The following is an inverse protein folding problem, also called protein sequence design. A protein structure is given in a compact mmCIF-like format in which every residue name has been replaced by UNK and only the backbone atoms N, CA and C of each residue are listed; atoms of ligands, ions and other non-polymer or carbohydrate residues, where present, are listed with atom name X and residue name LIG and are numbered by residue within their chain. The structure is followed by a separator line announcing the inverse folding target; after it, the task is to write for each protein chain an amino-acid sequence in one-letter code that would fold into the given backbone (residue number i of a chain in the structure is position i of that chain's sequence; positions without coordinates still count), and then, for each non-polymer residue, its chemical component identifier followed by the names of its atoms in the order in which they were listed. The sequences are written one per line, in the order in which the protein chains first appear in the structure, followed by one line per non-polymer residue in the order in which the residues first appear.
data_IF_372614488562
#
_entry.id   IF_372614488562
#
_cell.length_a   1.000
_cell.length_b   1.000
_cell.length_c   1.000
_cell.angle_alpha   90.00
_cell.angle_beta   90.00
_cell.angle_gamma   90.00
#
_symmetry.space_group_name_H-M   'P 1'
#
loop_
_entity.id
_entity.type
_entity.pdbx_description
1 polymer ?
#
# COMPACT_ATOMS: atom_id res chain seq x y z
N UNK A 1 -0.19 -12.78 3.75
CA UNK A 1 0.25 -11.37 4.22
C UNK A 1 -1.19 -10.48 3.95
N UNK A 2 -1.50 -9.51 5.48
CA UNK A 2 -1.92 -8.53 5.32
C UNK A 2 -1.78 -7.21 4.37
N UNK A 3 -2.41 -7.28 3.77
CA UNK A 3 -1.95 -5.97 2.87
C UNK A 3 -1.84 -4.71 3.81
N UNK A 4 -0.59 -4.21 3.80
CA UNK A 4 -0.66 -3.38 4.82
C UNK A 4 -1.68 -2.01 3.95
N UNK A 5 -2.83 -1.33 4.72
CA UNK A 5 -3.86 -0.26 4.12
C UNK A 5 -2.65 1.02 3.97
N UNK A 6 -3.41 1.40 2.57
CA UNK A 6 -2.66 2.42 2.18
C UNK A 6 -2.78 3.78 3.03
N UNK A 7 -2.17 4.72 3.68
CA UNK A 7 -2.62 5.41 4.78
C UNK A 7 -3.14 6.55 4.08
N UNK A 8 -4.77 7.12 4.10
CA UNK A 8 -5.32 8.30 3.43
C UNK A 8 -5.23 9.54 4.13
N UNK A 9 -4.20 10.20 5.24
CA UNK A 9 -3.68 11.20 5.52
C UNK A 9 -2.60 11.32 4.33
N UNK A 10 -3.01 13.11 4.04
CA UNK A 10 -1.66 13.16 3.60
C UNK A 10 -0.16 13.33 3.92
N UNK A 11 -0.39 13.72 5.06
CA UNK A 11 1.76 13.68 5.92
C UNK A 11 1.80 11.84 5.84
N UNK A 12 1.07 10.88 6.17
CA UNK A 12 1.13 9.47 6.88
C UNK A 12 1.24 9.14 5.02
N UNK A 13 0.35 9.16 4.40
CA UNK A 13 0.60 8.64 2.98
C UNK A 13 2.19 8.83 2.53
N UNK A 14 2.46 10.40 2.67
CA UNK A 14 3.63 10.95 2.18
C UNK A 14 5.40 9.75 3.12
N UNK A 15 5.22 9.96 4.11
CA UNK A 15 5.63 9.55 4.96
C UNK A 15 5.90 7.87 4.51
N UNK A 16 4.74 7.16 4.25
CA UNK A 16 4.64 5.45 4.16
C UNK A 16 5.17 5.44 2.84
N UNK A 17 4.87 6.51 1.84
CA UNK A 17 5.34 5.93 0.21
C UNK A 17 7.05 6.62 -0.20
N UNK A 18 7.43 7.30 1.19
CA UNK A 18 9.24 7.81 1.00
C UNK A 18 9.87 6.02 2.02
N UNK A 19 9.07 5.49 2.72
CA UNK A 19 9.67 4.61 3.81
C UNK A 19 9.89 3.48 2.33
N UNK A 20 8.93 3.44 1.44
CA UNK A 20 8.85 2.09 0.27
C UNK A 20 9.60 2.40 -0.85
N UNK A 21 9.71 3.56 -1.29
CA UNK A 21 10.49 3.89 -2.37
C UNK A 21 12.08 4.04 -1.44
N UNK A 22 12.49 4.41 -0.67
CA UNK A 22 13.62 4.28 0.31
C UNK A 22 14.25 2.84 0.41
N UNK A 23 13.39 1.95 0.63
CA UNK A 23 13.55 0.44 0.51
C UNK A 23 13.67 -0.07 -0.33
N UNK A 24 13.15 0.20 -1.75
CA UNK A 24 12.96 -0.04 -3.14
C UNK A 24 14.61 0.27 -3.78
N UNK A 25 14.45 1.10 -3.48
CA UNK A 25 15.85 2.14 -4.47
C UNK A 25 17.18 1.37 -3.71
N UNK A 26 17.58 1.89 -2.39
CA UNK A 26 18.79 1.41 -1.61
C UNK A 26 19.60 0.29 -1.43
N UNK A 27 18.84 -0.91 -1.68
CA UNK A 27 19.72 -2.12 -1.26
C UNK A 27 20.78 -2.19 -1.94
N UNK A 28 20.37 -2.25 -3.94
CA UNK A 28 21.76 -2.72 -4.13
C UNK A 28 22.60 -1.55 -4.83
N UNK A 29 22.31 -0.13 -4.17
CA UNK A 29 22.71 1.02 -4.54
C UNK A 29 24.34 0.44 -3.83
N UNK A 30 24.41 -0.16 -2.16
CA UNK A 30 25.54 -0.33 -1.39
C UNK A 30 26.69 -1.23 -1.94
N UNK A 31 26.40 -2.13 -3.16
CA UNK A 31 26.76 -3.15 -3.62
C UNK A 31 28.08 -2.58 -4.71
N UNK A 32 27.76 -1.40 -5.06
CA UNK A 32 28.80 -0.82 -6.76
C UNK A 32 29.64 0.32 -5.79
N UNK A 33 29.52 0.35 -4.26
CA UNK A 33 30.47 0.96 -3.13
C UNK A 33 31.42 0.11 -3.27
N UNK A 34 31.03 -1.20 -2.63
CA UNK A 34 32.48 -2.27 -2.91
C UNK A 34 32.85 -2.31 -3.65
N UNK A 35 32.25 -2.42 -5.11
CA UNK A 35 33.18 -2.80 -6.41
C UNK A 35 33.86 -2.11 -6.54
N UNK A 36 33.71 -0.69 -6.53
CA UNK A 36 34.32 0.71 -6.91
C UNK A 36 35.10 0.53 -6.17
N UNK A 37 35.22 0.41 -5.17
CA UNK A 37 36.95 0.32 -4.11
C UNK A 37 37.40 -0.83 -4.27
N UNK A 38 36.82 -2.13 -4.53
CA UNK A 38 37.71 -3.17 -5.09
C UNK A 38 38.40 -2.65 -6.26
N UNK A 39 37.61 -2.22 -7.49
CA UNK A 39 38.23 -1.90 -8.40
C UNK A 39 39.16 -0.87 -8.33
N UNK A 40 38.98 -0.02 -7.82
CA UNK A 40 40.02 1.47 -7.17
C UNK A 40 41.60 0.67 -6.55
N UNK A 41 41.70 -0.55 -6.00
CA UNK A 41 42.40 -1.32 -5.25
C UNK A 41 42.91 -1.64 -5.81
N UNK A 42 42.63 -2.51 -7.00
CA UNK A 42 43.08 -3.83 -7.79
C UNK A 42 43.79 -3.49 -8.61
N UNK A 43 43.30 -1.91 -9.43
CA UNK A 43 43.96 -1.80 -10.68
C UNK A 43 44.91 -0.20 -10.33
N UNK A 44 44.97 -0.12 -8.64
CA UNK A 44 46.70 0.77 -8.19
C UNK A 44 48.07 0.30 -8.65
N UNK A 45 48.80 1.19 -8.56
CA UNK A 45 50.09 0.98 -8.84
C UNK A 45 50.30 -0.19 -8.74
N UNK A 46 50.43 -0.11 -7.16
CA UNK A 46 51.08 -1.25 -6.49
C UNK A 46 49.41 -1.98 -4.90
N UNK A 47 49.17 -2.74 -5.56
CA UNK A 47 48.10 -2.94 -4.64
C UNK A 47 48.85 -4.23 -3.25
N UNK A 48 49.79 -4.54 -3.77
CA UNK A 48 50.74 -5.40 -2.32
C UNK A 48 50.95 -3.84 -1.36
N UNK A 49 51.17 -3.31 -1.33
CA UNK A 49 51.58 -2.10 -0.80
C UNK A 49 50.38 -1.56 -0.39
N UNK A 50 49.11 -1.16 -1.07
CA UNK A 50 47.99 -0.89 -0.53
C UNK A 50 47.22 -2.17 0.23
N UNK A 51 47.39 -3.07 0.75
CA UNK A 51 46.65 -3.99 1.12
C UNK A 51 46.00 -3.99 2.75
N UNK A 52 45.99 -2.76 3.31
CA UNK A 52 45.62 -2.29 4.44
C UNK A 52 44.52 -1.55 4.34
N UNK A 53 45.29 -0.63 3.06
CA UNK A 53 43.64 0.55 2.94
C UNK A 53 42.88 -0.05 2.22
N UNK A 54 42.78 -1.25 1.42
CA UNK A 54 42.59 -2.16 1.00
C UNK A 54 41.42 -2.84 1.12
N UNK A 55 42.03 -3.70 2.08
CA UNK A 55 40.87 -4.53 2.49
C UNK A 55 40.41 -3.78 3.78
N UNK A 56 40.83 -2.87 4.41
CA UNK A 56 39.98 -2.06 5.59
C UNK A 56 38.74 -1.17 4.65
N UNK A 57 38.86 -0.77 3.30
CA UNK A 57 38.26 -0.37 3.25
C UNK A 57 36.80 -1.61 2.33
N UNK A 58 37.15 -2.54 1.69
CA UNK A 58 36.49 -3.39 1.43
C UNK A 58 35.56 -4.41 2.79
N UNK A 59 35.86 -3.76 3.73
CA UNK A 59 35.55 -4.58 5.29
C UNK A 59 34.33 -3.41 5.58
N UNK A 60 34.63 -2.11 5.26
CA UNK A 60 33.99 -1.66 5.73
C UNK A 60 32.83 -0.78 4.61
N UNK A 61 33.04 -1.26 3.46
CA UNK A 61 31.54 -1.24 2.69
C UNK A 61 30.70 -2.69 2.36
N UNK A 62 31.36 -3.44 3.14
CA UNK A 62 30.60 -4.82 2.92
C UNK A 62 29.98 -4.54 4.16
N UNK A 63 30.43 -4.15 5.27
CA UNK A 63 29.86 -3.91 6.68
C UNK A 63 28.32 -3.20 6.41
N UNK A 64 28.90 -1.52 5.73
CA UNK A 64 27.90 -0.87 5.07
C UNK A 64 26.63 -1.59 4.51
N UNK A 65 26.57 -2.51 3.60
CA UNK A 65 25.91 -2.81 2.70
C UNK A 65 25.14 -3.92 3.67
N UNK A 66 25.68 -4.82 4.23
CA UNK A 66 25.21 -5.73 5.33
C UNK A 66 24.32 -5.21 6.32
N UNK A 67 24.85 -4.09 6.69
CA UNK A 67 23.65 -3.11 7.73
C UNK A 67 22.27 -2.90 6.96
N UNK A 68 22.75 -2.32 5.21
CA UNK A 68 21.34 -1.80 4.87
C UNK A 68 20.86 -3.08 4.27
N UNK A 69 21.48 -4.08 3.75
CA UNK A 69 20.21 -5.46 3.61
C UNK A 69 19.35 -6.03 4.79
N UNK A 70 20.42 -6.28 5.74
CA UNK A 70 19.40 -6.41 7.24
C UNK A 70 18.40 -5.34 7.85
N UNK A 71 18.68 -4.50 7.68
CA UNK A 71 17.61 -2.82 8.29
C UNK A 71 15.99 -3.32 7.51
N UNK A 72 15.28 -4.17 8.02
CA UNK A 72 14.41 -4.55 7.17
C UNK A 72 13.02 -3.49 7.70
N UNK A 73 11.99 -3.23 6.34
CA UNK A 73 10.84 -2.52 7.29
C UNK A 73 10.18 -2.97 8.31
N UNK A 74 9.67 -2.08 9.44
CA UNK A 74 8.87 -2.58 10.39
C UNK A 74 7.55 -3.42 10.07
N UNK A 75 7.16 -4.43 10.81
CA UNK A 75 6.01 -4.82 10.60
C UNK A 75 5.08 -4.12 10.66
N UNK A 76 4.92 -3.13 11.85
CA UNK A 76 4.04 -2.13 12.09
C UNK A 76 4.34 -0.75 11.56
N UNK A 77 3.37 -0.27 10.64
CA UNK A 77 4.03 0.71 9.73
C UNK A 77 3.06 2.23 10.41
N UNK A 78 3.50 2.31 11.68
CA UNK A 78 2.97 3.64 12.51
C UNK A 78 3.89 4.98 11.58
N UNK A 79 3.67 5.84 11.90
CA UNK A 79 4.01 6.94 11.41
C UNK A 79 5.74 7.06 12.64
N UNK A 80 5.53 6.79 13.46
CA UNK A 80 7.05 6.79 14.82
C UNK A 80 7.92 5.73 14.17
N UNK A 81 6.96 4.47 13.97
CA UNK A 81 7.85 2.91 13.49
C UNK A 81 8.85 3.34 12.01
N UNK A 82 7.76 4.64 11.14
CA UNK A 82 8.48 4.33 9.96
C UNK A 82 9.61 5.51 10.18
N UNK A 83 9.09 6.52 10.44
CA UNK A 83 10.33 7.97 10.85
C UNK A 83 11.23 7.29 11.54
N UNK A 84 11.60 6.57 12.98
CA UNK A 84 12.69 6.08 13.47
C UNK A 84 13.52 5.61 12.05
N UNK A 85 12.97 4.05 11.45
CA UNK A 85 12.99 3.51 10.61
C UNK A 85 14.04 4.40 9.54
N UNK A 86 13.39 5.11 8.99
CA UNK A 86 13.90 6.34 7.87
C UNK A 86 15.09 7.17 8.50
N UNK A 87 14.94 7.51 9.70
CA UNK A 87 16.26 8.01 10.31
C UNK A 87 17.36 7.55 10.58
N UNK A 88 17.59 6.06 10.65
CA UNK A 88 18.42 5.11 10.79
C UNK A 88 19.34 4.50 9.32
N UNK A 89 18.12 4.43 8.06
CA UNK A 89 18.11 4.05 7.25
C UNK A 89 18.95 5.33 6.33
N UNK A 90 18.73 6.82 6.57
CA UNK A 90 19.37 7.32 6.50
C UNK A 90 20.47 7.89 6.72
N UNK A 91 20.85 7.31 8.35
CA UNK A 91 21.93 7.69 8.59
C UNK A 91 23.53 6.74 8.07
N UNK A 92 22.69 5.58 7.76
CA UNK A 92 24.00 4.62 6.69
C UNK A 92 23.97 4.89 5.30
N UNK A 93 23.05 6.32 4.93
CA UNK A 93 23.43 6.28 3.14
C UNK A 93 24.65 7.36 3.75
N UNK A 94 24.23 8.51 4.92
CA UNK A 94 24.95 9.78 4.70
C UNK A 94 26.70 9.21 5.24
N UNK A 95 26.90 8.07 6.20
CA UNK A 95 27.91 6.96 6.25
C UNK A 95 28.40 6.66 4.88
N UNK A 96 27.64 6.05 4.49
CA UNK A 96 28.51 5.13 2.78
C UNK A 96 29.00 6.50 2.28
N UNK A 97 28.40 7.86 1.88
CA UNK A 97 28.39 9.27 0.98
C UNK A 97 29.74 9.65 2.02
N UNK A 98 29.84 9.76 2.76
CA UNK A 98 31.43 10.24 4.23
C UNK A 98 32.50 9.29 3.39
N UNK A 99 31.95 7.77 4.14
CA UNK A 99 33.16 6.87 3.30
C UNK A 99 33.73 6.90 2.15
N UNK A 100 32.81 7.03 0.93
CA UNK A 100 33.15 7.19 -0.31
C UNK A 100 33.88 8.05 -0.56
N UNK A 101 33.81 9.32 -0.13
CA UNK A 101 34.15 10.82 -0.44
C UNK A 101 35.43 11.24 0.27
N UNK A 102 36.15 9.71 1.24
CA UNK A 102 37.10 9.92 2.32
C UNK A 102 37.86 8.85 0.75
N UNK A 103 37.54 7.76 0.49
CA UNK A 103 37.99 7.08 -0.09
C UNK A 103 38.29 7.75 -1.83
N UNK A 104 37.29 7.94 -2.15
CA UNK A 104 38.19 9.39 -3.04
C UNK A 104 38.96 10.03 -3.03
N UNK A 105 38.94 11.38 -2.03
CA UNK A 105 39.89 12.00 -1.79
C UNK A 105 41.07 11.28 -1.44
N UNK A 106 41.69 9.75 -1.01
CA UNK A 106 42.82 9.02 -0.80
C UNK A 106 42.98 8.90 -1.95
N UNK A 107 42.21 7.98 -2.97
CA UNK A 107 42.74 7.65 -4.56
C UNK A 107 43.43 8.86 -5.44
N UNK A 108 42.09 10.35 -5.06
CA UNK A 108 43.41 11.46 -5.67
C UNK A 108 44.48 11.80 -5.01
N UNK A 109 44.76 11.68 -3.53
CA UNK A 109 46.42 12.42 -3.03
C UNK A 109 47.11 11.28 -3.01
N UNK A 110 46.82 9.85 -2.83
CA UNK A 110 48.10 8.84 -2.66
C UNK A 110 48.35 8.29 -3.73
N UNK A 111 50.05 8.36 -4.48
CA UNK A 111 50.79 8.52 -5.41
C UNK A 111 50.19 7.00 -5.90
N UNK A 112 50.18 5.91 -4.79
CA UNK A 112 50.09 4.86 -5.12
C UNK A 112 48.85 4.13 -6.48
N UNK A 113 47.82 5.40 -6.03
CA UNK A 113 46.26 5.00 -6.55
C UNK A 113 46.83 5.71 -8.02
N UNK A 114 47.26 6.54 -8.64
CA UNK A 114 47.55 7.58 -9.47
C UNK A 114 46.59 6.55 -10.83
N UNK A 115 47.01 5.57 -10.98
CA UNK A 115 46.60 4.88 -12.06
C UNK A 115 44.42 4.32 -11.74
N UNK A 116 44.34 3.83 -10.94
CA UNK A 116 43.17 3.91 -10.85
C UNK A 116 42.23 5.21 -10.26
N UNK A 117 43.11 6.64 -9.85
CA UNK A 117 41.98 7.93 -9.60
C UNK A 117 41.15 8.29 -10.40
N UNK A 118 40.98 7.72 -11.74
CA UNK A 118 40.12 7.89 -12.56
C UNK A 118 38.88 7.28 -12.17
N UNK A 119 39.21 5.50 -11.70
CA UNK A 119 37.62 4.89 -11.56
C UNK A 119 36.98 5.49 -10.36
N UNK A 120 37.80 6.24 -9.49
CA UNK A 120 37.30 6.45 -7.85
C UNK A 120 36.25 8.00 -8.63
N UNK A 121 37.17 8.30 -9.32
CA UNK A 121 36.27 10.03 -10.08
C UNK A 121 35.00 9.33 -10.65
N UNK A 122 35.17 8.61 -11.20
CA UNK A 122 34.13 8.02 -12.26
C UNK A 122 33.17 7.57 -11.76
N UNK A 123 33.47 6.77 -10.67
CA UNK A 123 32.51 6.14 -9.84
C UNK A 123 31.48 7.57 -8.89
N UNK A 124 32.63 8.33 -8.45
CA UNK A 124 31.68 9.42 -7.53
C UNK A 124 30.78 10.32 -8.52
N UNK A 125 31.02 9.98 -9.83
CA UNK A 125 29.92 11.01 -10.72
C UNK A 125 28.68 10.06 -10.84
N UNK A 126 29.05 8.76 -11.02
CA UNK A 126 27.98 7.77 -11.36
C UNK A 126 26.62 7.77 -9.82
N UNK A 127 27.99 7.54 -8.70
CA UNK A 127 27.32 8.00 -7.34
C UNK A 127 26.14 8.77 -6.57
N UNK A 128 27.07 9.77 -7.20
CA UNK A 128 26.65 11.21 -6.86
C UNK A 128 24.82 11.81 -7.86
N UNK A 129 25.11 11.17 -8.77
CA UNK A 129 23.92 11.34 -9.99
C UNK A 129 22.91 10.18 -9.42
N UNK A 130 23.24 9.30 -9.26
CA UNK A 130 22.41 8.25 -8.65
C UNK A 130 21.93 8.25 -7.44
N UNK A 131 22.31 9.02 -6.36
CA UNK A 131 21.46 10.03 -5.16
C UNK A 131 20.78 10.84 -5.67
N UNK A 132 21.36 11.98 -6.57
CA UNK A 132 20.68 13.01 -6.60
C UNK A 132 18.67 12.99 -7.41
N UNK A 133 18.98 11.88 -8.33
CA UNK A 133 18.16 11.43 -9.39
C UNK A 133 16.84 10.62 -7.84
N UNK A 134 17.75 9.52 -7.36
CA UNK A 134 17.09 8.24 -6.37
C UNK A 134 16.20 9.15 -5.37
N UNK A 135 17.01 9.56 -4.54
CA UNK A 135 17.31 10.09 -3.42
C UNK A 135 16.36 11.48 -2.75
N UNK A 136 15.71 12.22 -3.50
CA UNK A 136 15.42 13.34 -3.90
C UNK A 136 14.38 13.59 -2.97
N UNK A 137 12.99 12.75 -2.51
CA UNK A 137 12.25 12.57 -1.46
C UNK A 137 12.75 13.23 -0.64
N UNK A 138 13.64 12.93 0.00
CA UNK A 138 14.17 14.28 1.58
C UNK A 138 15.58 15.48 1.12
N UNK A 139 15.27 16.02 0.46
CA UNK A 139 16.13 17.11 -0.43
C UNK A 139 17.43 17.31 0.87
N UNK A 140 17.17 18.16 2.06
CA UNK A 140 18.04 18.29 2.85
C UNK A 140 19.24 17.20 2.95
N UNK A 141 19.05 15.86 2.96
CA UNK A 141 19.78 14.80 2.96
C UNK A 141 20.53 14.37 2.03
N UNK A 142 19.45 14.54 1.16
CA UNK A 142 20.02 13.87 -0.15
C UNK A 142 21.31 15.55 -0.42
N UNK A 143 21.46 16.59 -0.14
CA UNK A 143 21.97 17.79 -0.64
C UNK A 143 23.58 17.01 0.45
N UNK A 144 22.81 17.10 1.90
CA UNK A 144 24.26 16.79 2.73
C UNK A 144 25.02 15.33 2.27
N UNK A 145 24.49 14.29 1.40
CA UNK A 145 25.14 13.22 1.25
C UNK A 145 26.00 13.62 -0.09
N UNK A 146 25.92 14.15 -1.24
CA UNK A 146 25.96 14.90 -2.31
C UNK A 146 27.32 15.69 -1.96
N UNK A 147 27.03 16.70 -0.59
CA UNK A 147 28.70 17.41 -0.55
C UNK A 147 29.40 16.38 0.30
N UNK A 148 28.99 15.29 1.05
CA UNK A 148 29.70 14.35 1.68
C UNK A 148 30.90 13.59 0.84
N UNK A 149 30.33 12.99 0.10
CA UNK A 149 30.80 12.31 -1.53
C UNK A 149 31.61 13.25 -2.11
N UNK A 150 31.15 14.55 -2.50
CA UNK A 150 32.03 15.83 -3.34
C UNK A 150 33.29 16.64 -2.56
N UNK A 151 32.93 16.81 -1.52
CA UNK A 151 33.62 17.38 -0.77
C UNK A 151 34.98 17.10 -0.35
N UNK A 152 35.42 15.96 0.41
CA UNK A 152 36.71 15.65 0.13
C UNK A 152 37.67 15.55 -0.98
N UNK A 153 37.06 14.97 -1.75
CA UNK A 153 37.23 15.21 -3.09
C UNK A 153 38.11 16.20 -3.98
N UNK A 154 36.90 17.33 -3.82
CA UNK A 154 37.26 18.58 -3.90
C UNK A 154 38.24 19.41 -3.31
N UNK A 155 38.25 19.31 -2.10
CA UNK A 155 39.34 19.90 -1.26
C UNK A 155 40.86 19.33 -1.28
N UNK A 156 40.98 18.05 -1.93
CA UNK A 156 42.49 17.74 -2.47
C UNK A 156 42.34 17.93 -3.60
N UNK A 157 41.79 18.05 -4.77
CA UNK A 157 42.00 18.54 -5.76
C UNK A 157 42.48 20.10 -5.63
N UNK A 158 41.49 21.02 -5.19
CA UNK A 158 41.95 22.29 -4.54
C UNK A 158 43.47 22.52 -3.91
N UNK A 159 43.65 21.53 -3.05
CA UNK A 159 45.11 21.88 -2.99
C UNK A 159 46.24 21.46 -4.10
N UNK A 160 46.08 20.76 -4.84
CA UNK A 160 46.85 20.16 -5.87
C UNK A 160 46.04 20.95 -7.20
N UNK A 161 46.10 22.73 -6.76
CA UNK A 161 44.83 23.01 -7.78
C UNK A 161 45.96 23.37 -9.16
N UNK A 162 47.61 23.22 -8.84
CA UNK A 162 48.13 23.83 -10.17
C UNK A 162 48.42 22.43 -11.24
N UNK A 163 48.34 21.10 -11.01
CA UNK A 163 48.28 20.22 -11.29
C UNK A 163 47.13 19.70 -11.78
N UNK A 164 46.08 20.54 -11.04
CA UNK A 164 44.65 19.23 -11.72
C UNK A 164 43.30 20.34 -11.30
N UNK A 165 43.42 21.25 -11.86
CA UNK A 165 42.79 22.67 -11.87
C UNK A 165 41.66 22.24 -13.04
N UNK A 166 41.74 21.73 -14.37
CA UNK A 166 40.82 20.69 -14.87
C UNK A 166 39.39 20.21 -14.60
N UNK A 167 40.40 19.19 -13.77
CA UNK A 167 39.28 18.33 -12.80
C UNK A 167 38.50 18.74 -11.66
N UNK A 168 39.30 20.02 -10.95
CA UNK A 168 38.50 20.62 -10.04
C UNK A 168 37.29 21.21 -10.58
N UNK A 169 37.46 21.91 -11.79
CA UNK A 169 36.97 23.07 -12.60
C UNK A 169 35.44 22.01 -12.83
N UNK A 170 36.17 20.96 -13.45
CA UNK A 170 34.98 19.89 -14.36
C UNK A 170 33.81 19.56 -13.13
N UNK A 171 34.41 18.77 -12.21
CA UNK A 171 33.79 18.39 -10.76
C UNK A 171 33.08 19.35 -10.10
N UNK A 172 33.64 20.34 -10.07
CA UNK A 172 32.77 21.92 -9.38
C UNK A 172 31.21 22.07 -10.09
N UNK A 173 31.69 22.34 -11.88
CA UNK A 173 30.47 22.10 -12.65
C UNK A 173 29.21 21.09 -12.32
N UNK A 174 29.82 20.08 -12.44
CA UNK A 174 29.40 19.32 -12.72
C UNK A 174 28.00 19.03 -10.98
N UNK A 175 29.03 18.97 -9.74
CA UNK A 175 28.19 18.97 -8.54
C UNK A 175 26.85 20.38 -8.95
N UNK A 176 27.34 21.53 -9.24
CA UNK A 176 26.55 22.78 -9.41
C UNK A 176 24.92 22.27 -10.17
N UNK A 177 25.59 21.36 -11.30
CA UNK A 177 24.78 20.39 -12.33
C UNK A 177 23.51 19.58 -11.36
N UNK A 178 24.43 18.50 -10.85
CA UNK A 178 23.53 17.92 -9.30
C UNK A 178 22.71 18.55 -8.66
N UNK A 179 23.24 19.97 -8.08
CA UNK A 179 22.57 20.93 -7.03
C UNK A 179 21.23 21.25 -7.56
N UNK A 180 21.23 21.60 -9.16
CA UNK A 180 19.98 22.08 -10.01
C UNK A 180 18.70 20.45 -10.15
N UNK A 181 19.74 19.25 -10.42
CA UNK A 181 18.97 18.06 -10.81
C UNK A 181 18.70 17.76 -9.61
N UNK A 182 19.02 17.85 -8.14
CA UNK A 182 18.22 17.45 -7.23
C UNK A 182 17.28 17.81 -7.09
N UNK A 183 17.10 19.53 -7.26
CA UNK A 183 16.13 20.19 -6.84
C UNK A 183 14.94 20.05 -7.61
N UNK A 184 15.37 19.72 -9.27
CA UNK A 184 14.10 19.32 -10.13
C UNK A 184 13.53 18.13 -9.60
N UNK A 185 14.22 17.14 -9.61
CA UNK A 185 14.00 15.46 -9.28
C UNK A 185 12.82 15.91 -8.04
N UNK A 186 13.39 17.06 -6.47
CA UNK A 186 12.60 16.64 -5.59
C UNK A 186 11.15 17.41 -6.05
N UNK A 187 11.55 18.30 -6.47
CA UNK A 187 9.59 18.94 -6.97
C UNK A 187 8.71 18.15 -7.89
N UNK A 188 9.58 17.31 -8.77
CA UNK A 188 8.50 16.07 -9.45
C UNK A 188 8.25 15.25 -8.63
N UNK A 189 9.47 14.32 -7.70
CA UNK A 189 8.66 13.72 -6.49
C UNK A 189 7.60 14.12 -6.13
N UNK A 190 7.52 15.45 -5.44
CA UNK A 190 6.15 15.77 -4.89
C UNK A 190 5.24 15.77 -5.74
N UNK A 191 5.36 16.30 -6.51
CA UNK A 191 4.01 16.96 -7.80
C UNK A 191 3.34 14.96 -8.09
N UNK A 192 4.20 14.62 -8.49
CA UNK A 192 4.08 13.07 -8.44
C UNK A 192 3.27 12.58 -7.26
N UNK A 193 3.83 12.73 -6.36
CA UNK A 193 3.15 12.41 -5.08
C UNK A 193 1.80 12.60 -4.39
N UNK A 194 1.61 14.20 -4.70
CA UNK A 194 0.03 15.19 -4.76
C UNK A 194 -0.71 14.44 -5.84
N UNK A 195 -0.05 14.13 -7.02
CA UNK A 195 -1.17 13.61 -8.20
C UNK A 195 -1.64 12.51 -8.17
N UNK A 196 -0.89 11.13 -7.33
CA UNK A 196 -1.38 10.37 -6.81
C UNK A 196 -2.39 10.02 -5.62
N UNK A 197 -2.14 10.88 -4.29
CA UNK A 197 -3.22 11.46 -3.75
C UNK A 197 -4.26 11.84 -4.08
N UNK A 198 -4.71 12.85 -5.25
CA UNK A 198 -5.53 13.47 -5.78
C UNK A 198 -6.25 12.48 -6.92
N UNK A 199 -5.30 11.09 -7.51
CA UNK A 199 -6.30 10.35 -8.16
C UNK A 199 -6.72 9.69 -7.11
N UNK A 200 -6.34 8.86 -6.09
CA UNK A 200 -7.14 8.09 -4.61
C UNK A 200 -7.94 8.80 -4.24
N UNK A 201 -8.30 10.48 -4.24
CA UNK A 201 -9.57 10.83 -3.70
C UNK A 201 -10.63 11.17 -4.48
N UNK A 202 -10.21 11.06 -5.74
CA UNK A 202 -10.99 11.12 -7.04
C UNK A 202 -12.06 9.98 -7.55
N UNK A 203 -11.10 8.50 -7.63
CA UNK A 203 -11.50 7.26 -7.67
C UNK A 203 -12.33 7.11 -5.98
N UNK A 204 -12.40 7.34 -5.17
CA UNK A 204 -13.53 7.61 -3.94
C UNK A 204 -14.55 8.22 -4.04
N UNK A 205 -14.62 9.42 -4.88
CA UNK A 205 -15.55 10.43 -5.29
C UNK A 205 -16.03 9.46 -6.12
N UNK A 206 -15.95 8.89 -6.81
CA UNK A 206 -16.52 7.94 -8.17
C UNK A 206 -16.80 7.14 -7.59
N UNK A 207 -16.13 5.80 -6.37
CA UNK A 207 -17.38 5.18 -6.32
C UNK A 207 -18.41 5.62 -5.33
N UNK A 208 -18.41 6.92 -4.29
CA UNK A 208 -19.07 7.39 -3.62
C UNK A 208 -20.23 8.10 -4.66
N UNK A 209 -19.93 8.37 -5.60
CA UNK A 209 -21.31 8.98 -6.69
C UNK A 209 -21.69 7.07 -7.44
N UNK A 210 -21.16 6.44 -7.53
CA UNK A 210 -22.08 5.36 -8.01
C UNK A 210 -22.81 4.52 -7.06
N UNK A 211 -24.16 4.54 -7.47
CA UNK A 211 -25.02 3.48 -6.02
C UNK A 211 -24.88 2.17 -6.25
N UNK A 212 -24.28 1.97 -7.38
CA UNK A 212 -24.16 0.25 -7.48
C UNK A 212 -23.33 -0.18 -7.21
N UNK A 213 -23.13 -1.45 -6.94
CA UNK A 213 -22.16 -2.36 -7.16
C UNK A 213 -20.75 -2.76 -8.36
N UNK A 214 -19.99 -2.90 -8.45
CA UNK A 214 -19.44 -3.05 -10.01
C UNK A 214 -19.70 -4.42 -10.24
N UNK A 215 -19.53 -4.94 -9.41
CA UNK A 215 -19.49 -6.73 -9.41
C UNK A 215 -21.00 -7.19 -9.80
N UNK A 216 -21.56 -6.63 -9.03
CA UNK A 216 -23.36 -7.61 -8.86
C UNK A 216 -24.25 -6.69 -9.54
N UNK A 217 -24.18 -5.53 -9.53
CA UNK A 217 -24.67 -4.66 -10.16
C UNK A 217 -26.47 -4.21 -8.95
N UNK A 218 -25.78 -4.28 -8.06
CA UNK A 218 -27.15 -4.63 -6.77
C UNK A 218 -26.67 -2.99 -6.45
N UNK A 219 -27.73 -2.44 -5.41
CA UNK A 219 -27.19 -1.47 -4.72
C UNK A 219 -25.84 -1.49 -3.28
N UNK A 220 -24.68 -0.46 -3.90
CA UNK A 220 -23.67 -0.61 -3.13
C UNK A 220 -23.99 -0.17 -1.23
N UNK A 221 -22.92 -0.48 -0.43
CA UNK A 221 -22.84 -0.04 0.79
C UNK A 221 -23.00 1.58 1.02
N UNK A 222 -22.40 2.29 0.21
CA UNK A 222 -23.10 3.72 0.55
C UNK A 222 -24.59 3.80 0.32
N UNK A 223 -25.21 3.20 -1.19
CA UNK A 223 -26.89 3.14 -1.43
C UNK A 223 -27.70 2.77 -0.08
N UNK A 224 -27.06 1.91 0.76
CA UNK A 224 -27.70 1.20 1.73
C UNK A 224 -27.58 2.20 2.58
N UNK A 225 -26.29 2.79 3.19
CA UNK A 225 -26.32 3.83 4.16
C UNK A 225 -26.87 4.97 4.02
N UNK A 226 -27.62 5.55 2.77
CA UNK A 226 -28.18 6.60 1.87
C UNK A 226 -29.91 6.36 2.76
N UNK A 227 -30.60 5.19 2.46
CA UNK A 227 -31.90 4.78 2.03
C UNK A 227 -32.39 4.09 3.01
N UNK A 228 -31.31 3.30 4.01
CA UNK A 228 -31.08 2.70 5.27
C UNK A 228 -32.22 3.46 6.17
N UNK A 229 -31.63 5.21 6.94
CA UNK A 229 -32.07 5.90 7.63
C UNK A 229 -32.85 6.54 7.02
N UNK A 230 -33.34 7.32 5.56
CA UNK A 230 -34.77 7.44 5.21
C UNK A 230 -35.67 6.81 5.04
N UNK A 231 -35.92 5.44 5.15
CA UNK A 231 -36.82 4.32 5.26
C UNK A 231 -36.98 3.90 6.63
N UNK A 232 -36.19 4.16 7.58
CA UNK A 232 -36.86 4.09 8.95
C UNK A 232 -37.64 5.10 9.38
N UNK A 233 -37.04 6.13 9.04
CA UNK A 233 -37.77 7.56 9.14
C UNK A 233 -38.79 7.89 8.76
N UNK A 234 -38.88 6.91 7.09
CA UNK A 234 -40.55 7.24 7.05
C UNK A 234 -41.69 5.72 7.85
N UNK A 235 -40.92 4.69 7.77
CA UNK A 235 -41.33 3.87 8.63
C UNK A 235 -42.37 4.40 9.68
N UNK A 236 -41.43 4.68 10.88
CA UNK A 236 -41.81 5.07 12.10
C UNK A 236 -43.07 6.58 11.41
N UNK A 237 -42.82 7.67 10.70
CA UNK A 237 -43.81 8.73 10.58
C UNK A 237 -44.73 7.86 10.01
N UNK A 238 -45.35 6.95 8.96
CA UNK A 238 -46.00 6.60 8.70
C UNK A 238 -46.87 5.28 9.49
N UNK A 239 -46.65 4.84 10.75
CA UNK A 239 -46.58 3.75 10.97
C UNK A 239 -46.41 2.58 10.10
N UNK A 240 -45.61 2.47 9.04
CA UNK A 240 -45.85 1.12 8.26
C UNK A 240 -44.59 0.30 8.96
N UNK A 241 -44.85 -1.29 7.80
CA UNK A 241 -44.08 -2.27 7.93
C UNK A 241 -42.25 -1.69 7.16
N UNK A 242 -41.50 -1.78 8.08
CA UNK A 242 -40.15 -1.75 7.12
C UNK A 242 -39.33 -2.91 8.07
N UNK A 243 -39.00 -3.82 6.70
CA UNK A 243 -38.16 -5.13 7.07
C UNK A 243 -36.50 -4.75 6.66
N UNK A 244 -36.04 -5.41 7.29
CA UNK A 244 -34.74 -5.27 6.70
C UNK A 244 -34.33 -7.16 6.76
N UNK A 245 -33.24 -7.40 6.03
CA UNK A 245 -33.14 -8.87 5.78
C UNK A 245 -31.48 -8.89 5.21
N UNK A 246 -30.51 -8.99 6.54
CA UNK A 246 -29.43 -9.37 5.97
C UNK A 246 -28.26 -10.84 5.70
N UNK A 247 -27.99 -10.53 4.81
CA UNK A 247 -27.63 -12.34 4.48
C UNK A 247 -25.72 -12.41 4.25
N UNK A 248 -25.52 -13.46 4.47
CA UNK A 248 -24.04 -13.80 4.48
C UNK A 248 -23.85 -15.15 3.68
N UNK A 249 -23.27 -15.43 2.52
CA UNK A 249 -22.77 -16.16 2.15
C UNK A 249 -21.81 -17.48 3.00
N UNK A 250 -22.12 -18.50 3.23
CA UNK A 250 -22.19 -19.30 3.62
C UNK A 250 -20.40 -20.31 3.00
N UNK A 251 -19.44 -19.87 4.06
CA UNK A 251 -17.97 -20.24 3.56
C UNK A 251 -17.32 -19.90 2.52
N UNK A 252 -17.97 -18.53 1.94
CA UNK A 252 -17.34 -18.25 1.09
C UNK A 252 -16.06 -17.72 0.45
N UNK A 253 -15.25 -18.33 1.83
CA UNK A 253 -13.97 -17.58 2.05
C UNK A 253 -13.55 -19.22 1.07
N UNK A 254 -13.89 -20.14 1.22
CA UNK A 254 -13.31 -21.41 0.97
C UNK A 254 -13.92 -21.81 -0.56
N UNK A 255 -14.54 -21.22 -1.47
CA UNK A 255 -14.72 -21.03 -2.70
C UNK A 255 -13.82 -19.95 -3.37
N UNK A 256 -13.87 -19.02 -2.56
CA UNK A 256 -12.10 -18.51 -3.00
C UNK A 256 -10.60 -19.21 -3.26
N UNK A 257 -10.69 -19.70 -1.67
CA UNK A 257 -9.68 -20.51 -1.33
C UNK A 257 -9.42 -21.95 -2.71
N UNK A 258 -10.46 -22.31 -2.73
CA UNK A 258 -10.03 -23.96 -3.67
C UNK A 258 -10.33 -23.69 -5.02
N UNK A 259 -11.29 -22.51 -5.46
CA UNK A 259 -11.75 -22.05 -6.62
C UNK A 259 -11.20 -20.84 -8.07
N UNK A 260 -10.44 -20.53 -6.77
CA UNK A 260 -10.05 -18.78 -7.39
C UNK A 260 -10.69 -17.68 -7.26
N UNK A 261 -10.73 -16.68 -7.31
CA UNK A 261 -11.25 -15.56 -6.92
C UNK A 261 -12.41 -15.16 -8.08
N UNK A 262 -12.23 -15.66 -9.15
CA UNK A 262 -12.69 -15.44 -10.75
C UNK A 262 -13.98 -15.91 -10.21
N UNK A 263 -13.96 -17.56 -9.80
CA UNK A 263 -15.10 -18.75 -9.16
C UNK A 263 -16.17 -17.41 -8.25
N UNK A 264 -15.44 -17.73 -7.10
CA UNK A 264 -15.95 -16.52 -6.35
C UNK A 264 -16.45 -15.26 -6.81
N UNK A 265 -15.97 -14.27 -7.56
CA UNK A 265 -16.83 -13.53 -7.90
C UNK A 265 -18.23 -14.02 -8.95
N UNK A 266 -17.79 -15.13 -9.66
CA UNK A 266 -18.89 -15.64 -10.78
C UNK A 266 -20.20 -16.01 -9.80
N UNK A 267 -19.58 -16.58 -8.34
CA UNK A 267 -20.78 -16.52 -7.05
C UNK A 267 -21.34 -15.71 -6.75
N UNK A 268 -20.54 -14.45 -6.49
CA UNK A 268 -21.50 -13.19 -6.35
C UNK A 268 -22.33 -12.84 -7.29
N UNK A 269 -22.11 -12.95 -8.53
CA UNK A 269 -22.88 -12.82 -9.54
C UNK A 269 -24.46 -13.33 -9.69
N UNK A 270 -24.32 -14.99 -9.46
CA UNK A 270 -25.31 -15.99 -9.46
C UNK A 270 -26.32 -15.75 -8.06
N UNK A 271 -25.69 -15.18 -6.74
CA UNK A 271 -26.27 -14.90 -6.30
C UNK A 271 -27.18 -13.46 -6.21
N UNK A 272 -26.48 -12.57 -6.44
CA UNK A 272 -27.08 -11.10 -7.20
C UNK A 272 -28.34 -11.52 -7.65
N UNK A 273 -28.14 -12.20 -9.15
CA UNK A 273 -29.51 -12.65 -10.18
C UNK A 273 -30.39 -13.42 -9.32
N UNK A 274 -30.06 -14.37 -8.37
CA UNK A 274 -31.30 -15.11 -7.73
C UNK A 274 -32.38 -13.94 -6.57
N UNK A 275 -31.25 -13.45 -6.28
CA UNK A 275 -31.89 -12.17 -5.50
C UNK A 275 -32.87 -11.43 -6.34
N UNK A 276 -32.69 -11.02 -7.25
CA UNK A 276 -33.82 -10.04 -7.87
C UNK A 276 -34.70 -11.00 -8.55
N UNK A 277 -34.43 -12.21 -8.89
CA UNK A 277 -35.56 -13.30 -9.27
C UNK A 277 -36.22 -13.60 -8.17
N UNK A 278 -36.07 -13.58 -6.77
CA UNK A 278 -36.45 -13.86 -5.62
C UNK A 278 -37.40 -12.62 -4.91
N UNK A 279 -36.79 -11.65 -5.12
CA UNK A 279 -37.27 -10.37 -4.36
C UNK A 279 -37.46 -9.29 -5.47
N UNK A 280 -38.24 -9.00 -6.02
CA UNK A 280 -38.66 -8.81 -7.60
C UNK A 280 -39.76 -7.49 -6.91
N UNK A 281 -39.83 -7.31 -6.19
CA UNK A 281 -41.05 -5.83 -5.86
C UNK A 281 -40.01 -4.18 -6.28
N UNK A 282 -40.35 -3.77 -6.89
CA UNK A 282 -39.53 -2.54 -7.30
C UNK A 282 -39.71 -1.63 -5.92
N UNK A 283 -40.12 -1.95 -4.97
CA UNK A 283 -40.38 -1.25 -3.85
C UNK A 283 -39.09 -1.39 -2.80
N UNK A 284 -38.41 -2.89 -3.15
CA UNK A 284 -37.55 -3.42 -2.30
C UNK A 284 -36.29 -2.92 -3.03
N UNK A 285 -35.26 -2.96 -2.03
CA UNK A 285 -33.76 -2.32 -2.36
C UNK A 285 -32.71 -3.16 -2.34
N UNK A 286 -32.46 -4.32 -3.24
CA UNK A 286 -31.83 -5.44 -2.97
C UNK A 286 -30.14 -4.30 -3.03
N UNK A 287 -28.45 -5.19 -2.00
CA UNK A 287 -27.54 -4.17 -1.72
C UNK A 287 -26.74 -5.15 -1.68
N UNK A 288 -25.80 -4.69 -2.19
CA UNK A 288 -24.27 -5.77 -1.26
C UNK A 288 -23.67 -4.77 -0.46
N UNK A 289 -23.59 -5.28 0.64
CA UNK A 289 -22.89 -4.44 2.16
C UNK A 289 -21.68 -4.45 2.34
N UNK A 290 -20.99 -5.62 1.13
CA UNK A 290 -19.58 -5.62 1.16
C UNK A 290 -19.00 -7.26 1.20
N UNK A 291 -17.95 -7.56 0.51
CA UNK A 291 -16.97 -9.36 0.19
C UNK A 291 -18.39 -10.08 0.04
N UNK A 292 -19.28 -10.95 0.95
CA UNK A 292 -19.95 -11.71 0.94
C UNK A 292 -21.23 -11.49 1.50
N UNK A 293 -21.40 -10.15 2.05
CA UNK A 293 -22.68 -10.10 2.63
C UNK A 293 -23.63 -8.94 1.90
N UNK A 294 -24.97 -8.98 2.02
CA UNK A 294 -25.97 -8.53 1.41
C UNK A 294 -27.25 -7.86 2.24
N UNK A 295 -27.63 -7.25 1.89
CA UNK A 295 -28.51 -6.87 2.18
C UNK A 295 -30.14 -6.38 1.30
N UNK A 296 -31.45 -6.74 2.27
CA UNK A 296 -32.54 -6.30 1.09
C UNK A 296 -33.25 -5.39 2.49
N UNK A 297 -33.77 -4.45 1.57
CA UNK A 297 -34.93 -3.47 2.62
C UNK A 297 -35.77 -3.75 1.82
N UNK A 298 -36.85 -4.04 2.66
CA UNK A 298 -38.30 -4.03 1.96
C UNK A 298 -39.56 -3.08 3.08
N UNK A 299 -39.60 -2.02 2.56
CA UNK A 299 -41.15 -0.85 3.02
C UNK A 299 -42.50 -1.88 2.98
N UNK A 300 -43.00 -1.67 3.52
CA UNK A 300 -44.52 -1.83 3.82
C UNK A 300 -44.69 -3.47 3.87
N UNK A 301 -43.69 -4.15 4.44
CA UNK A 301 -43.45 -5.44 4.38
C UNK A 301 -43.20 -6.03 5.97
N UNK A 302 -44.40 -6.56 6.44
CA UNK A 302 -44.32 -7.08 8.08
C UNK A 302 -43.36 -8.25 8.25
N UNK A 303 -42.86 -8.56 9.09
CA UNK A 303 -42.02 -9.41 9.48
C UNK A 303 -42.27 -10.80 9.10
N UNK A 304 -43.41 -11.72 9.10
CA UNK A 304 -44.00 -13.01 8.85
C UNK A 304 -43.48 -13.33 7.46
N UNK A 305 -43.84 -11.94 6.38
CA UNK A 305 -43.62 -11.87 5.19
C UNK A 305 -42.25 -11.99 4.64
N UNK A 306 -41.46 -10.88 5.08
CA UNK A 306 -39.95 -10.94 4.98
C UNK A 306 -39.61 -12.40 5.51
N UNK A 307 -39.76 -12.47 6.28
CA UNK A 307 -39.16 -14.27 6.61
C UNK A 307 -39.75 -15.16 6.24
N UNK A 308 -40.49 -14.89 5.49
CA UNK A 308 -41.53 -16.08 4.33
C UNK A 308 -40.39 -16.32 3.24
N UNK A 309 -39.78 -14.85 2.24
CA UNK A 309 -39.70 -15.00 1.11
C UNK A 309 -37.71 -14.92 1.93
N UNK A 310 -37.37 -14.60 2.93
CA UNK A 310 -36.06 -15.06 2.87
C UNK A 310 -35.81 -16.29 3.25
N UNK A 311 -36.67 -17.01 3.90
CA UNK A 311 -36.85 -18.83 4.08
C UNK A 311 -36.71 -19.63 2.29
N UNK A 312 -37.84 -18.85 1.97
CA UNK A 312 -37.41 -19.37 0.52
C UNK A 312 -36.78 -19.32 -0.53
N UNK A 313 -36.01 -18.27 -0.48
CA UNK A 313 -34.51 -17.73 -1.06
C UNK A 313 -33.66 -18.81 -0.27
N UNK A 314 -33.25 -18.78 0.72
CA UNK A 314 -32.41 -19.79 1.18
C UNK A 314 -32.62 -21.57 1.10
N UNK A 315 -33.91 -21.70 0.87
CA UNK A 315 -34.35 -23.36 0.81
C UNK A 315 -33.93 -23.13 -0.66
N UNK A 316 -33.81 -22.50 -1.73
CA UNK A 316 -33.82 -22.22 -3.04
C UNK A 316 -32.22 -22.15 -3.31
N UNK A 317 -31.36 -21.75 -2.55
CA UNK A 317 -29.81 -21.71 -2.77
C UNK A 317 -29.38 -23.19 -2.29
N UNK A 318 -30.01 -23.55 -1.13
CA UNK A 318 -29.06 -24.84 -0.52
C UNK A 318 -30.10 -26.20 -1.94
N UNK A 319 -30.99 -25.96 -2.51
CA UNK A 319 -30.82 -27.15 -3.21
C UNK A 319 -30.83 -26.94 -4.75
N UNK A 320 -30.63 -26.05 -5.04
CA UNK A 320 -29.74 -25.73 -6.43
C UNK A 320 -28.26 -25.51 -6.62
N UNK A 321 -27.62 -25.47 -4.83
CA UNK A 321 -26.00 -24.75 -5.17
C UNK A 321 -25.88 -23.54 -6.44
N UNK A 322 -24.19 -23.37 -6.62
CA UNK A 322 -24.05 -22.59 -7.20
C UNK A 322 -23.08 -23.64 -8.62
N UNK A 323 -23.07 -23.01 -9.56
CA UNK A 323 -22.69 -24.05 -10.98
C UNK A 323 -21.16 -23.50 -10.72
N UNK A 324 -20.13 -24.07 -10.47
CA UNK A 324 -18.59 -23.60 -10.48
C UNK A 324 -18.69 -24.69 -12.15
N UNK A 325 -17.21 -24.23 -12.64
CA UNK A 325 -16.71 -24.86 -13.73
C UNK A 325 -15.97 -26.04 -12.92
N UNK A 326 -17.33 -27.05 -13.56
CA UNK A 326 -17.02 -28.47 -13.82
C UNK A 326 -17.35 -29.52 -12.43
N UNK A 327 -18.07 -28.10 -11.66
CA UNK A 327 -18.94 -29.38 -10.92
C UNK A 327 -20.70 -28.14 -10.14
N UNK A 328 -21.03 -28.84 -9.46
CA UNK A 328 -22.21 -28.09 -8.95
C UNK A 328 -21.81 -27.83 -7.29
N UNK A 329 -21.50 -26.96 -6.60
CA UNK A 329 -20.71 -26.70 -5.24
C UNK A 329 -22.13 -26.29 -4.45
N UNK A 330 -22.29 -26.70 -2.96
CA UNK A 330 -23.22 -26.46 -2.34
C UNK A 330 -23.36 -24.82 -2.30
N UNK A 331 -24.61 -24.30 -2.20
CA UNK A 331 -24.20 -22.69 -1.87
C UNK A 331 -25.48 -22.68 -1.00
N UNK A 332 -24.96 -21.84 0.45
CA UNK A 332 -26.00 -22.24 1.51
C UNK A 332 -25.99 -20.41 2.22
N UNK A 333 -26.52 -19.78 2.29
CA UNK A 333 -26.38 -18.59 3.32
C UNK A 333 -27.12 -18.51 4.82
N UNK A 334 -26.32 -17.81 5.49
CA UNK A 334 -27.01 -16.92 6.74
C UNK A 334 -27.65 -16.05 6.74
N UNK A 335 -28.99 -15.99 7.51
CA UNK A 335 -30.03 -14.44 7.39
C UNK A 335 -30.31 -13.95 8.80
N UNK A 336 -30.07 -12.99 8.92
CA UNK A 336 -30.77 -12.13 9.99
C UNK A 336 -32.30 -11.50 9.32
N UNK A 337 -33.21 -11.43 10.30
CA UNK A 337 -34.36 -11.04 9.20
C UNK A 337 -35.17 -10.32 11.00
N UNK A 338 -35.42 -8.92 10.37
CA UNK A 338 -35.94 -7.94 11.27
C UNK A 338 -37.22 -7.14 11.04
N UNK A 339 -38.00 -6.81 11.69
CA UNK A 339 -39.17 -5.63 10.93
C UNK A 339 -38.75 -4.91 12.21
N UNK A 340 -38.74 -2.80 11.59
CA UNK A 340 -38.76 -1.91 12.72
C UNK A 340 -39.68 -1.16 13.89
N UNK A 341 -39.16 -2.01 14.50
CA UNK A 341 -40.25 -1.18 15.91
C UNK A 341 -39.56 0.03 16.88
N UNK A 342 -40.63 0.60 16.48
CA UNK A 342 -40.09 2.16 17.24
C UNK A 342 -40.20 2.05 18.80
N UNK A 343 -40.48 1.11 19.26
CA UNK A 343 -41.02 0.33 20.76
C UNK A 343 -39.34 -0.04 21.72
N UNK A 344 -38.81 -0.79 20.02
CA UNK A 344 -37.36 -1.78 20.78
C UNK A 344 -36.38 -0.92 20.14
N UNK A 345 -36.36 0.18 18.87
CA UNK A 345 -35.28 0.44 18.01
C UNK A 345 -35.32 2.12 18.21
N UNK A 346 -34.02 2.51 19.07
CA UNK A 346 -34.21 4.30 19.47
C UNK A 346 -33.40 4.63 18.22
N UNK A 347 -33.25 4.12 17.21
CA UNK A 347 -32.45 4.74 16.07
C UNK A 347 -32.21 3.71 14.84
N UNK A 348 -32.09 4.18 13.81
CA UNK A 348 -31.67 3.16 12.13
C UNK A 348 -30.05 2.06 13.09
N UNK A 349 -29.56 2.86 13.49
CA UNK A 349 -28.71 2.02 13.70
C UNK A 349 -28.79 0.81 14.87
N UNK A 350 -29.68 1.18 15.34
CA UNK A 350 -30.13 -0.07 16.72
C UNK A 350 -30.65 -1.30 16.48
N UNK A 351 -32.03 -0.67 14.71
CA UNK A 351 -32.46 -1.79 14.10
C UNK A 351 -31.74 -2.87 13.37
N UNK A 352 -30.49 -1.78 12.91
CA UNK A 352 -29.53 -2.63 12.23
C UNK A 352 -28.83 -3.84 13.00
N UNK A 353 -28.06 -2.99 14.43
CA UNK A 353 -27.49 -4.15 15.36
C UNK A 353 -28.27 -5.39 15.51
N UNK A 354 -29.69 -4.81 16.18
CA UNK A 354 -30.50 -5.91 16.14
C UNK A 354 -30.85 -7.09 15.18
N UNK A 355 -30.61 -6.83 13.57
CA UNK A 355 -31.05 -7.71 12.70
C UNK A 355 -29.38 -8.07 12.79
N UNK A 356 -28.42 -7.62 12.75
CA UNK A 356 -26.74 -8.41 12.57
C UNK A 356 -26.55 -8.89 13.44
N UNK A 357 -27.10 -9.19 14.88
CA UNK A 357 -27.28 -10.05 15.96
C UNK A 357 -27.78 -11.36 15.80
N UNK A 358 -28.63 -10.96 14.76
CA UNK A 358 -29.73 -12.24 14.38
C UNK A 358 -28.93 -13.03 13.48
N UNK A 359 -28.03 -12.42 12.63
CA UNK A 359 -27.31 -13.04 11.43
C UNK A 359 -26.24 -13.54 11.82
N UNK A 360 -25.39 -13.17 13.17
CA UNK A 360 -24.58 -13.47 13.65
C UNK A 360 -25.24 -15.19 14.65
N UNK A 361 -25.97 -14.96 14.77
CA UNK A 361 -26.67 -16.31 15.85
C UNK A 361 -27.00 -17.05 14.82
N UNK A 362 -27.21 -16.71 13.82
CA UNK A 362 -27.74 -17.59 12.30
C UNK A 362 -26.26 -18.53 12.04
N UNK A 363 -25.34 -17.52 11.84
CA UNK A 363 -23.57 -18.04 11.55
C UNK A 363 -23.41 -19.14 13.00
N UNK A 364 -23.44 -18.76 13.94
CA UNK A 364 -23.04 -19.54 15.33
C UNK A 364 -23.85 -20.78 15.70
N UNK A 365 -24.95 -20.52 15.54
CA UNK A 365 -25.89 -21.72 15.35
C UNK A 365 -25.71 -23.04 14.20
N UNK A 366 -24.86 -23.08 13.84
CA UNK A 366 -24.31 -24.04 12.68
C UNK A 366 -25.01 -23.19 11.02
N UNK A 367 -25.22 -22.14 11.00
CA UNK A 367 -25.70 -21.88 9.69
C UNK A 367 -26.43 -22.34 8.51
N UNK A 368 -26.62 -21.55 7.58
CA UNK A 368 -27.97 -22.50 5.80
C UNK A 368 -28.93 -22.11 7.38
N UNK A 369 -29.45 -21.11 8.04
CA UNK A 369 -30.68 -20.69 8.68
C UNK A 369 -31.37 -19.41 8.92
N UNK A 370 -32.14 -19.11 9.06
CA UNK A 370 -32.56 -17.72 9.36
C UNK A 370 -33.30 -17.53 10.84
N UNK A 371 -32.55 -16.29 11.30
CA UNK A 371 -32.81 -15.91 12.81
C UNK A 371 -33.46 -14.83 12.92
N UNK A 372 -34.78 -14.88 13.34
CA UNK A 372 -35.58 -13.29 14.02
C UNK A 372 -34.69 -12.21 14.81
N UNK A 373 -34.97 -11.57 14.56
CA UNK A 373 -34.10 -10.31 15.43
C UNK A 373 -35.31 -9.59 16.49
#
# INVERSE_FOLDING_TARGET
MAEAQVPRQPHAFALWREAQDTRIRSPLGGIYYLLAWLLTWAFSNDPAALVLPGVVGIALFALLLALRLLHRLPQEQSNDSLSRWLNLHWSLILITALSWGAAHALAQHHPLFSSSAIIATLSTIAFSTALAFNFAMRKKRALLALLLIYLPGLLTLALAWREQYALLITLSFYLSYLLLALNRSHREYHNTLKLELQLLDQQERLEHLSRTDSLTQLGNRYQFNSLFPVMVANAQRQSQPLSLVLLDIDFFKRINDEYGHACGDSCLNDFAERMRQNFRRDSDALLRLGGEEFGILMPNTPLEEACQLAEQFRQELEREGFNAPGAILPLTASLGVGCFDARRDSSAEGFFKRVDDALYQAKAAGRNRLEQA
#
